data_IF_471600568776
#
_entry.id   IF_471600568776
#
_cell.length_a   1.000
_cell.length_b   1.000
_cell.length_c   1.000
_cell.angle_alpha   90.00
_cell.angle_beta   90.00
_cell.angle_gamma   90.00
#
_symmetry.space_group_name_H-M   'P 1'
#
loop_
_entity.id
_entity.type
_entity.pdbx_description
1 polymer ?
#
# COMPACT_ATOMS: atom_id res chain seq x y z
N UNK A 1 -12.66 -19.83 -22.45
CA UNK A 1 -11.09 -20.04 -21.77
C UNK A 1 -10.90 -18.59 -21.07
N UNK A 2 -10.51 -19.14 -20.02
CA UNK A 2 -10.28 -18.52 -18.76
C UNK A 2 -9.96 -17.11 -19.04
N UNK A 3 -10.62 -16.23 -18.33
CA UNK A 3 -9.99 -14.20 -18.05
C UNK A 3 -8.96 -14.77 -16.62
N UNK A 4 -7.86 -14.30 -17.64
CA UNK A 4 -6.33 -14.06 -16.57
C UNK A 4 -6.63 -13.18 -15.86
N UNK A 5 -7.01 -13.50 -14.57
CA UNK A 5 -6.94 -12.28 -13.21
C UNK A 5 -5.96 -12.14 -13.23
N UNK A 6 -5.07 -11.17 -13.94
CA UNK A 6 -3.80 -10.23 -13.17
C UNK A 6 -3.63 -9.95 -12.11
N UNK A 7 -3.77 -11.11 -11.33
CA UNK A 7 -3.06 -10.72 -9.82
C UNK A 7 -1.88 -9.99 -9.91
N UNK A 8 -1.73 -8.59 -10.01
CA UNK A 8 -0.86 -7.72 -9.58
C UNK A 8 0.11 -7.86 -8.68
N UNK A 9 1.21 -9.15 -9.35
CA UNK A 9 2.23 -10.03 -7.92
C UNK A 9 2.79 -8.75 -7.76
N UNK A 10 2.35 -8.12 -6.52
CA UNK A 10 2.70 -7.06 -5.26
C UNK A 10 4.21 -8.02 -4.71
N UNK A 11 4.82 -8.20 -5.35
CA UNK A 11 6.37 -8.48 -4.71
C UNK A 11 7.06 -7.69 -3.80
N UNK A 12 7.68 -8.30 -2.63
CA UNK A 12 8.37 -7.62 -1.88
C UNK A 12 10.04 -6.60 -2.07
N UNK A 13 9.95 -7.16 -3.77
CA UNK A 13 10.64 -6.23 -3.97
C UNK A 13 10.27 -4.84 -4.26
N UNK A 14 10.77 -3.68 -4.16
CA UNK A 14 10.94 -2.29 -5.07
C UNK A 14 9.77 -1.42 -4.52
N UNK A 15 9.64 -0.64 -5.29
CA UNK A 15 8.91 0.49 -4.11
C UNK A 15 7.64 0.62 -5.13
N UNK A 16 6.60 1.56 -4.32
CA UNK A 16 5.46 1.76 -4.55
C UNK A 16 4.95 3.10 -4.89
N UNK A 17 4.51 4.04 -5.51
CA UNK A 17 4.06 5.27 -5.32
C UNK A 17 2.63 5.54 -4.27
N UNK A 18 2.66 6.68 -3.77
CA UNK A 18 1.42 7.04 -3.24
C UNK A 18 0.15 6.58 -3.91
N UNK A 19 0.01 6.82 -5.10
CA UNK A 19 -0.54 7.13 -5.96
C UNK A 19 -1.29 5.37 -6.38
N UNK A 20 -0.59 4.38 -5.98
CA UNK A 20 -0.56 3.36 -6.85
C UNK A 20 -0.89 2.57 -5.65
N UNK A 21 -0.57 3.03 -4.02
CA UNK A 21 -1.07 2.77 -3.21
C UNK A 21 -2.70 3.01 -2.83
N UNK A 22 -2.97 4.19 -2.94
CA UNK A 22 -4.45 5.24 -2.92
C UNK A 22 -5.24 3.99 -4.01
N UNK A 23 -5.01 3.44 -5.35
CA UNK A 23 -5.55 2.78 -6.25
C UNK A 23 -5.67 1.19 -5.76
N UNK A 24 -4.60 0.64 -5.34
CA UNK A 24 -4.92 -0.48 -4.71
C UNK A 24 -5.63 -0.50 -2.86
N UNK A 25 -5.58 0.21 -2.65
CA UNK A 25 -6.53 0.45 -1.20
C UNK A 25 -8.39 0.75 -1.63
N UNK A 26 -8.37 0.82 -2.72
CA UNK A 26 -9.81 1.30 -3.36
C UNK A 26 -10.05 3.09 -3.49
N UNK A 27 -8.87 3.71 -4.56
CA UNK A 27 -8.82 4.69 -4.49
C UNK A 27 -8.93 5.45 -2.98
N UNK A 28 -8.43 5.49 -2.01
CA UNK A 28 -8.03 6.22 -0.94
C UNK A 28 -7.26 7.72 -1.70
N UNK A 29 -8.28 8.27 -0.66
CA UNK A 29 -7.09 9.84 -0.51
C UNK A 29 -5.95 9.73 0.07
N UNK A 30 -4.94 10.19 -0.35
CA UNK A 30 -3.67 10.36 0.37
C UNK A 30 -3.92 11.21 1.54
N UNK A 31 -4.60 11.80 1.33
CA UNK A 31 -4.82 12.33 3.23
C UNK A 31 -5.05 11.15 4.24
N UNK A 32 -5.65 9.94 4.03
CA UNK A 32 -5.42 8.98 4.43
C UNK A 32 -4.46 8.33 4.93
N UNK A 33 -3.61 8.40 3.84
CA UNK A 33 -2.13 7.79 3.99
C UNK A 33 -1.14 8.49 5.31
N UNK A 34 -1.31 9.33 5.23
CA UNK A 34 -0.86 10.53 5.91
C UNK A 34 -1.74 10.95 7.43
N UNK A 35 -3.22 10.06 7.74
CA UNK A 35 -3.63 9.91 8.78
C UNK A 35 -2.78 8.47 9.18
N UNK A 36 -2.90 7.34 8.38
CA UNK A 36 -2.64 6.03 8.45
C UNK A 36 -0.99 6.37 9.33
N UNK A 37 0.01 7.46 9.06
CA UNK A 37 1.42 7.25 9.45
C UNK A 37 1.21 7.94 10.83
N UNK A 38 0.39 9.00 10.93
CA UNK A 38 0.42 9.93 12.25
C UNK A 38 -0.49 8.84 13.36
N UNK A 39 -1.34 8.33 12.78
CA UNK A 39 -1.99 7.25 13.79
C UNK A 39 -2.40 5.70 14.04
N UNK A 40 -1.38 5.08 12.98
CA UNK A 40 -1.19 4.07 13.10
C UNK A 40 0.19 3.16 12.63
N UNK A 41 1.01 4.17 12.74
CA UNK A 41 2.63 3.97 12.33
C UNK A 41 2.67 3.29 10.85
N UNK A 42 1.94 3.77 9.99
CA UNK A 42 2.15 3.81 8.78
C UNK A 42 3.88 3.89 7.95
N UNK A 43 4.31 3.19 6.91
CA UNK A 43 5.56 3.40 6.43
C UNK A 43 6.01 4.84 5.73
N UNK A 44 7.03 5.42 6.01
CA UNK A 44 7.53 6.46 5.43
C UNK A 44 7.90 6.29 4.13
N UNK A 45 7.23 7.36 3.69
CA UNK A 45 7.54 7.27 2.35
C UNK A 45 9.19 7.63 1.86
N UNK A 46 9.84 7.03 1.20
CA UNK A 46 11.30 7.58 0.89
C UNK A 46 10.87 9.00 -0.75
N UNK A 47 11.55 9.69 -0.70
CA UNK A 47 11.17 11.03 -1.79
C UNK A 47 11.79 10.70 -2.85
N UNK A 48 11.72 10.82 -4.15
CA UNK A 48 12.52 10.73 -5.12
C UNK A 48 11.78 12.02 -5.85
N UNK A 49 12.31 13.00 -5.64
CA UNK A 49 11.88 14.43 -5.75
C UNK A 49 10.49 14.39 -5.70
N UNK A 50 9.52 14.79 -6.42
CA UNK A 50 8.28 15.19 -6.13
C UNK A 50 7.37 13.82 -5.81
N UNK A 51 8.02 12.63 -5.61
CA UNK A 51 6.98 11.16 -6.16
C UNK A 51 7.32 10.81 -4.44
N UNK A 52 6.70 10.61 -3.35
CA UNK A 52 6.58 9.56 -1.99
C UNK A 52 6.11 8.43 -3.40
N UNK A 53 7.43 7.56 -2.53
CA UNK A 53 7.80 6.17 -3.16
C UNK A 53 7.67 5.01 -1.49
N UNK A 54 7.06 4.05 -1.26
CA UNK A 54 7.10 3.29 -0.17
C UNK A 54 7.31 2.38 -0.40
N UNK A 55 8.47 1.45 -0.23
CA UNK A 55 8.82 0.07 0.14
C UNK A 55 7.77 -0.76 0.32
N UNK A 56 7.94 -1.89 -0.98
CA UNK A 56 6.59 -2.74 -0.63
C UNK A 56 6.38 -3.21 0.23
N UNK A 57 7.81 -4.03 0.97
CA UNK A 57 7.95 -4.88 1.71
C UNK A 57 7.45 -4.03 2.98
N UNK A 58 7.57 -2.97 3.61
CA UNK A 58 7.26 -2.39 4.82
C UNK A 58 5.60 -2.01 4.47
N UNK A 59 5.30 -2.09 3.83
CA UNK A 59 3.66 -1.41 3.39
C UNK A 59 3.40 -3.25 4.03
N UNK A 60 4.23 -4.24 3.05
CA UNK A 60 2.89 -5.89 3.46
C UNK A 60 3.47 -5.95 4.88
N UNK A 61 4.29 -5.53 5.44
CA UNK A 61 4.75 -6.00 6.74
C UNK A 61 3.66 -4.73 7.84
N UNK A 62 3.23 -3.83 7.44
CA UNK A 62 2.26 -3.01 7.80
C UNK A 62 0.83 -3.72 7.77
N UNK A 63 0.58 -3.98 6.71
CA UNK A 63 -0.67 -4.36 6.40
C UNK A 63 -0.59 -5.78 7.19
N UNK A 64 -0.08 -6.86 6.77
CA UNK A 64 0.28 -7.85 7.77
C UNK A 64 -0.08 -8.00 9.36
N UNK A 65 0.33 -6.37 10.10
CA UNK A 65 -0.05 -6.04 11.25
C UNK A 65 -1.35 -5.22 11.73
N UNK A 66 -1.99 -4.76 10.47
CA UNK A 66 -3.02 -3.63 10.49
C UNK A 66 -4.39 -3.84 10.07
N UNK A 67 -4.58 -5.05 9.55
CA UNK A 67 -5.21 -5.29 8.07
C UNK A 67 -5.49 -6.91 8.18
N UNK A 68 -4.71 -7.22 8.90
CA UNK A 68 -5.89 -9.02 9.72
C UNK A 68 -7.22 -8.88 10.06
N UNK A 69 -7.55 -8.08 10.48
CA UNK A 69 -9.37 -8.06 10.78
C UNK A 69 -10.75 -7.95 9.80
N UNK A 70 -10.20 -7.54 8.63
CA UNK A 70 -11.16 -7.37 7.74
C UNK A 70 -11.44 -9.00 6.59
N UNK A 71 -10.92 -10.19 7.05
CA UNK A 71 -11.22 -11.17 5.91
C UNK A 71 -12.20 -12.08 7.19
N UNK A 72 -13.28 -11.62 7.81
CA UNK A 72 -14.21 -12.57 8.47
C UNK A 72 -15.36 -12.09 7.68
N UNK A 73 -16.17 -12.96 6.90
CA UNK A 73 -17.31 -12.76 6.64
C UNK A 73 -17.84 -13.62 5.45
#
# INVERSE_FOLDING_TARGET
MQAETNVIDFQPGGYISSKQLCERYGNLSKRTLLYWRETKGFPLPCFTGKMALYSKADVIAWEQQNFQVQQVG
#
